data_IF_106578680449
#
_entry.id   IF_106578680449
#
_cell.length_a   1.000
_cell.length_b   1.000
_cell.length_c   1.000
_cell.angle_alpha   90.00
_cell.angle_beta   90.00
_cell.angle_gamma   90.00
#
_symmetry.space_group_name_H-M   'P 1'
#
loop_
_entity.id
_entity.type
_entity.pdbx_description
1 polymer ?
#
# COMPACT_ATOMS: atom_id res chain seq x y z
N UNK A 1 -24.74 3.40 15.75
CA UNK A 1 -24.75 1.47 16.35
C UNK A 1 -23.94 1.24 15.95
N UNK A 2 -22.93 0.67 15.68
CA UNK A 2 -21.86 -0.23 14.63
C UNK A 2 -22.32 -1.44 15.33
N UNK A 3 -23.46 -2.10 14.21
CA UNK A 3 -23.83 -3.04 14.09
C UNK A 3 -22.46 -4.11 13.72
N UNK A 4 -21.33 -4.72 13.93
CA UNK A 4 -20.29 -5.72 13.61
C UNK A 4 -20.99 -6.50 13.57
N UNK A 5 -21.36 -7.48 12.81
CA UNK A 5 -22.39 -8.40 11.85
C UNK A 5 -21.21 -9.15 12.66
N UNK A 6 -21.83 -10.80 13.29
CA UNK A 6 -20.99 -11.62 14.30
C UNK A 6 -20.51 -12.83 13.30
N UNK A 7 -19.83 -12.43 12.09
CA UNK A 7 -19.16 -13.13 11.19
C UNK A 7 -17.75 -13.33 10.65
N UNK A 8 -17.24 -12.30 11.53
CA UNK A 8 -15.72 -12.46 11.19
C UNK A 8 -14.48 -12.01 12.68
N UNK A 9 -13.91 -13.41 12.89
CA UNK A 9 -12.93 -13.46 13.68
C UNK A 9 -11.70 -12.68 12.98
N UNK A 10 -11.64 -12.20 12.09
CA UNK A 10 -10.51 -11.01 11.71
C UNK A 10 -11.00 -9.98 11.71
N UNK A 11 -9.81 -8.91 12.79
CA UNK A 11 -10.30 -7.77 12.96
C UNK A 11 -9.75 -6.39 12.20
N UNK A 12 -10.97 -5.46 12.32
CA UNK A 12 -10.94 -4.29 11.28
C UNK A 12 -9.67 -3.73 10.92
N UNK A 13 -9.34 -3.73 9.85
CA UNK A 13 -8.24 -2.74 9.29
C UNK A 13 -8.13 -1.39 10.04
N UNK A 14 -8.70 -0.88 10.46
CA UNK A 14 -8.38 0.69 11.10
C UNK A 14 -7.90 -0.07 12.79
N UNK A 15 -8.55 -1.36 13.33
CA UNK A 15 -8.12 -1.82 13.97
C UNK A 15 -6.24 -2.05 14.06
N UNK A 16 -5.73 -2.49 12.69
CA UNK A 16 -4.19 -2.23 13.01
C UNK A 16 -3.28 -1.25 12.88
N UNK A 17 -4.71 0.07 12.56
CA UNK A 17 -3.96 1.51 12.35
C UNK A 17 -3.32 2.01 13.18
N UNK A 18 -4.25 2.03 14.38
CA UNK A 18 -3.70 2.38 15.96
C UNK A 18 -2.69 1.69 16.93
N UNK A 19 -2.56 0.13 15.82
CA UNK A 19 -1.57 -0.52 16.95
C UNK A 19 0.16 -0.60 16.09
N UNK A 20 0.79 -0.39 17.44
CA UNK A 20 2.51 -0.02 16.92
C UNK A 20 3.43 -0.97 16.12
N UNK A 21 3.31 -0.92 14.97
CA UNK A 21 4.40 -2.01 14.59
C UNK A 21 5.69 -2.19 14.97
N UNK A 22 6.37 -3.49 14.70
CA UNK A 22 7.18 -3.98 15.31
C UNK A 22 8.17 -3.56 13.83
N UNK A 23 9.53 -3.50 13.64
CA UNK A 23 10.62 -3.66 12.53
C UNK A 23 11.44 -3.85 12.60
N UNK A 24 11.42 -4.97 11.91
CA UNK A 24 12.94 -5.48 11.40
C UNK A 24 13.75 -5.31 9.92
N UNK A 25 15.30 -4.82 10.10
CA UNK A 25 15.91 -4.98 9.18
C UNK A 25 16.16 -5.84 7.96
N UNK A 26 15.97 -6.02 6.93
CA UNK A 26 15.89 -7.31 6.34
C UNK A 26 17.16 -7.24 5.53
N UNK A 27 18.66 -7.59 5.82
CA UNK A 27 20.04 -6.69 5.46
C UNK A 27 20.53 -7.74 4.09
N UNK A 28 19.74 -8.62 3.48
CA UNK A 28 19.68 -9.15 2.12
C UNK A 28 19.32 -8.46 1.16
N UNK A 29 18.38 -7.44 1.48
CA UNK A 29 17.15 -6.97 0.36
C UNK A 29 17.19 -5.37 0.52
N UNK A 30 17.90 -4.83 1.55
CA UNK A 30 18.23 -3.86 1.97
C UNK A 30 16.49 -2.86 2.50
N UNK A 31 15.34 -4.08 2.98
CA UNK A 31 14.00 -3.87 2.96
C UNK A 31 13.86 -3.28 4.40
N UNK A 32 12.89 -2.97 4.84
CA UNK A 32 11.97 -2.75 6.15
C UNK A 32 11.07 -3.84 6.20
N UNK A 33 11.04 -4.50 7.24
CA UNK A 33 9.70 -5.03 7.74
C UNK A 33 9.25 -4.82 8.51
N UNK A 34 7.64 -4.54 8.41
CA UNK A 34 6.73 -3.98 9.57
C UNK A 34 5.70 -5.08 9.99
N UNK A 35 6.07 -5.68 10.91
CA UNK A 35 4.70 -6.62 11.51
C UNK A 35 3.54 -5.75 12.68
N UNK A 36 2.84 -5.81 12.42
CA UNK A 36 1.44 -5.50 12.97
C UNK A 36 0.97 -6.58 13.79
N UNK A 37 0.31 -6.53 15.39
CA UNK A 37 0.19 -8.03 16.45
C UNK A 37 -1.33 -7.11 16.92
N UNK A 38 -2.19 -8.21 16.32
CA UNK A 38 -3.64 -7.92 17.20
C UNK A 38 -3.70 -9.53 17.45
N UNK A 39 -3.51 -9.99 18.48
CA UNK A 39 -3.76 -11.72 18.67
C UNK A 39 -4.74 -12.03 18.26
N UNK A 40 -5.21 -13.25 17.79
CA UNK A 40 -3.79 -14.07 17.04
C UNK A 40 -3.05 -14.04 15.84
N UNK A 41 -4.25 -12.26 15.23
CA UNK A 41 -3.69 -11.99 14.15
C UNK A 41 -2.33 -11.36 14.16
N UNK A 42 -2.17 -11.55 12.74
CA UNK A 42 -0.40 -10.55 12.58
C UNK A 42 -0.95 -10.04 10.76
N UNK A 43 -0.19 -8.73 10.79
CA UNK A 43 -0.15 -8.48 9.28
C UNK A 43 1.59 -7.67 9.29
N UNK A 44 1.70 -8.40 7.79
CA UNK A 44 3.29 -7.87 7.93
C UNK A 44 3.59 -7.45 6.22
N UNK A 45 4.16 -6.07 6.31
CA UNK A 45 4.96 -5.52 4.92
C UNK A 45 6.03 -5.03 4.89
N UNK A 46 6.51 -5.48 3.43
CA UNK A 46 7.76 -4.79 3.14
C UNK A 46 7.74 -3.59 2.60
N UNK A 47 9.09 -2.95 2.70
CA UNK A 47 9.38 -1.81 1.68
C UNK A 47 10.52 -0.98 2.17
N UNK A 48 11.56 -0.14 0.93
CA UNK A 48 12.91 0.05 1.60
C UNK A 48 12.71 1.39 2.88
N UNK A 49 11.75 1.62 3.51
CA UNK A 49 11.32 2.57 4.42
C UNK A 49 10.65 1.71 5.76
N UNK A 50 10.40 2.42 6.90
CA UNK A 50 9.90 1.81 8.21
C UNK A 50 8.60 2.65 7.83
N UNK A 51 8.40 3.57 7.22
CA UNK A 51 7.17 4.39 7.15
C UNK A 51 6.42 3.39 6.03
N UNK A 52 6.85 3.05 4.81
CA UNK A 52 6.86 2.33 3.57
C UNK A 52 5.78 1.21 4.12
N UNK A 53 6.84 0.00 5.08
CA UNK A 53 6.97 -1.11 5.39
C UNK A 53 5.54 -1.17 6.27
N UNK A 54 5.10 -0.18 6.78
CA UNK A 54 3.94 0.12 7.72
C UNK A 54 2.20 0.38 6.58
N UNK A 55 2.90 1.28 5.85
CA UNK A 55 1.77 1.55 4.63
C UNK A 55 1.39 -0.47 3.87
N UNK A 56 2.58 -0.65 3.56
CA UNK A 56 2.44 -2.37 3.06
C UNK A 56 1.62 -2.97 3.86
N UNK A 57 1.84 -3.01 5.56
CA UNK A 57 0.87 -3.93 6.48
C UNK A 57 -0.42 -4.06 6.76
N UNK A 58 -0.59 -2.49 5.72
CA UNK A 58 -1.81 -1.88 6.50
C UNK A 58 -2.64 -2.37 4.80
N UNK A 59 -2.37 -2.43 3.75
CA UNK A 59 -2.72 -2.66 2.80
C UNK A 59 -3.20 -4.63 2.91
N UNK A 60 -2.54 -5.06 2.92
CA UNK A 60 -1.93 -6.24 3.64
C UNK A 60 -3.67 -6.75 4.56
N UNK A 61 -3.38 -6.09 5.46
CA UNK A 61 -5.01 -6.10 6.31
C UNK A 61 -5.86 -6.11 6.01
N UNK A 62 -6.34 -4.94 5.18
CA UNK A 62 -7.24 -4.54 3.60
C UNK A 62 -7.51 -5.51 3.16
N UNK A 63 -6.48 -6.36 2.14
CA UNK A 63 -6.72 -7.63 1.87
C UNK A 63 -7.37 -8.82 2.38
N UNK A 64 -6.34 -9.05 3.15
CA UNK A 64 -6.96 -9.96 4.95
C UNK A 64 -8.28 -10.05 4.81
N UNK A 65 -8.96 -8.62 5.25
CA UNK A 65 -9.90 -8.36 5.73
C UNK A 65 -11.01 -8.84 4.56
N UNK A 66 -10.85 -8.45 3.36
CA UNK A 66 -11.36 -8.46 2.07
C UNK A 66 -11.75 -10.14 1.64
N UNK A 67 -10.98 -10.75 2.11
CA UNK A 67 -10.97 -12.45 1.92
C UNK A 67 -12.28 -13.04 3.01
N UNK A 68 -12.58 -12.48 4.09
CA UNK A 68 -13.48 -12.77 4.87
C UNK A 68 -14.59 -12.12 4.58
N UNK A 69 -14.58 -10.92 4.24
CA UNK A 69 -15.63 -9.78 3.72
C UNK A 69 -15.54 -9.46 2.04
N UNK A 70 -16.19 -10.00 1.16
CA UNK A 70 -15.79 -10.11 -0.16
C UNK A 70 -16.82 -8.71 -0.65
N UNK A 71 -17.57 -8.20 0.15
CA UNK A 71 -17.87 -6.55 0.02
C UNK A 71 -17.35 -5.30 0.45
N UNK A 72 -16.00 -5.64 1.01
CA UNK A 72 -15.10 -4.69 1.82
C UNK A 72 -14.40 -4.39 0.41
N UNK A 73 -14.39 -3.10 0.29
CA UNK A 73 -13.87 -2.11 -1.01
C UNK A 73 -11.92 -2.10 0.04
N UNK A 74 -11.06 -2.78 -1.09
CA UNK A 74 -10.09 -2.45 -0.80
C UNK A 74 -9.57 -1.31 -0.66
N UNK A 75 -9.29 -0.01 0.15
CA UNK A 75 -8.89 1.09 -0.16
C UNK A 75 -7.02 1.34 -1.18
N UNK A 76 -7.70 1.97 -2.44
CA UNK A 76 -5.93 2.49 -3.16
C UNK A 76 -5.15 2.87 -2.60
N UNK A 77 -4.20 2.96 -1.86
CA UNK A 77 -2.98 4.06 -1.35
C UNK A 77 -2.87 5.24 -2.42
N UNK A 78 -3.05 4.59 -4.11
CA UNK A 78 -2.47 5.31 -4.64
C UNK A 78 -3.65 6.44 -5.37
N UNK A 79 -3.56 7.34 -6.01
CA UNK A 79 -4.65 8.40 -6.63
C UNK A 79 -4.64 7.24 -7.75
N UNK A 80 -5.46 7.95 -8.89
CA UNK A 80 -5.70 7.58 -10.52
C UNK A 80 -4.84 7.91 -11.16
N UNK A 81 -4.33 9.36 -11.22
CA UNK A 81 -3.03 9.22 -11.74
C UNK A 81 -2.10 10.51 -10.60
N UNK A 82 -0.56 10.43 -10.74
CA UNK A 82 -0.13 11.59 -9.85
C UNK A 82 1.43 11.30 -10.77
N UNK A 83 2.46 12.00 -9.77
CA UNK A 83 3.50 12.38 -10.37
C UNK A 83 4.24 12.08 -8.62
N UNK A 84 5.43 10.87 -8.55
CA UNK A 84 5.88 10.43 -7.66
C UNK A 84 6.85 11.77 -7.19
N UNK A 85 7.38 11.41 -5.76
CA UNK A 85 8.45 12.05 -5.45
C UNK A 85 10.44 12.51 -6.48
N UNK A 86 9.72 11.21 -7.15
CA UNK A 86 11.25 11.53 -8.35
C UNK A 86 11.06 12.19 -9.65
N UNK A 87 9.55 12.74 -9.48
CA UNK A 87 9.18 13.25 -10.65
C UNK A 87 8.54 12.54 -11.92
N UNK A 88 8.38 11.15 -11.68
CA UNK A 88 7.98 9.94 -12.73
C UNK A 88 6.12 10.05 -12.56
N UNK A 89 5.41 10.12 -13.62
CA UNK A 89 4.12 10.40 -14.07
C UNK A 89 3.79 8.71 -13.82
N UNK A 90 2.89 8.81 -13.12
CA UNK A 90 1.90 7.28 -12.89
C UNK A 90 0.81 7.47 -13.22
N UNK A 91 -0.04 6.33 -13.61
CA UNK A 91 -1.43 6.45 -13.78
C UNK A 91 -1.66 5.02 -13.70
N UNK A 92 -3.38 4.92 -13.30
CA UNK A 92 -3.61 3.64 -13.75
C UNK A 92 -4.12 3.08 -14.20
N UNK A 93 -3.93 1.47 -14.19
CA UNK A 93 -4.48 1.10 -15.85
C UNK A 93 -5.92 1.08 -15.72
N UNK A 94 -6.76 0.66 -17.02
CA UNK A 94 -7.99 0.13 -16.84
C UNK A 94 -8.36 -1.27 -16.67
N UNK A 95 -9.26 -1.49 -15.87
CA UNK A 95 -9.21 -2.96 -16.01
C UNK A 95 -9.10 -3.88 -16.66
N UNK A 96 -9.63 -3.68 -18.49
CA UNK A 96 -8.67 -4.74 -18.86
C UNK A 96 -7.29 -5.08 -19.16
N UNK A 97 -6.83 -3.97 -18.66
CA UNK A 97 -5.45 -3.52 -19.21
C UNK A 97 -4.50 -3.72 -17.76
N UNK A 98 -4.97 -3.71 -16.78
CA UNK A 98 -4.52 -4.75 -15.20
C UNK A 98 -4.46 -6.13 -15.05
N UNK A 99 -6.05 -6.77 -15.74
CA UNK A 99 -6.15 -8.08 -15.81
C UNK A 99 -4.74 -8.55 -17.15
N UNK A 100 -4.50 -7.80 -18.09
CA UNK A 100 -3.31 -8.52 -19.21
C UNK A 100 -1.94 -8.00 -18.84
N UNK A 101 -1.59 -7.21 -18.18
CA UNK A 101 -0.15 -6.81 -17.69
C UNK A 101 0.28 -7.56 -16.43
N UNK A 102 -0.79 -8.00 -15.43
CA UNK A 102 -1.22 -8.01 -13.75
C UNK A 102 -0.11 -6.75 -13.05
N UNK A 103 -0.89 -5.78 -13.93
CA UNK A 103 -0.32 -4.44 -12.69
C UNK A 103 -1.43 -3.86 -12.67
N UNK A 104 -1.57 -2.94 -11.47
CA UNK A 104 -2.44 -1.84 -11.33
C UNK A 104 -1.92 -0.49 -11.91
N UNK A 105 -0.78 -0.04 -12.58
CA UNK A 105 -0.70 0.96 -13.06
C UNK A 105 1.22 0.76 -14.02
N UNK A 106 1.11 2.17 -14.74
CA UNK A 106 1.93 2.28 -15.42
C UNK A 106 2.51 3.31 -15.43
N UNK A 107 4.06 3.14 -15.67
CA UNK A 107 4.74 4.55 -15.44
C UNK A 107 5.90 4.79 -16.80
N UNK A 108 6.06 5.91 -17.14
CA UNK A 108 7.06 6.42 -17.28
C UNK A 108 8.89 5.97 -17.02
N UNK A 109 9.82 5.72 -17.91
CA UNK A 109 10.91 5.35 -17.70
C UNK A 109 11.77 6.73 -18.24
N UNK A 110 12.76 7.06 -17.48
CA UNK A 110 14.07 7.85 -18.86
C UNK A 110 14.34 8.40 -19.88
N UNK A 111 13.53 6.73 -20.53
CA UNK A 111 14.50 6.71 -21.94
C UNK A 111 12.94 6.88 -23.00
N UNK A 112 11.77 6.78 -22.05
CA UNK A 112 10.67 7.29 -22.69
C UNK A 112 9.74 5.81 -22.65
N UNK A 113 9.98 4.68 -22.12
CA UNK A 113 9.66 3.68 -22.41
C UNK A 113 8.22 3.80 -21.36
N UNK A 114 7.38 2.91 -21.43
CA UNK A 114 6.48 2.55 -20.34
C UNK A 114 6.91 1.20 -19.62
N UNK A 115 6.50 0.86 -18.44
CA UNK A 115 6.66 -0.16 -17.69
C UNK A 115 5.67 -0.24 -16.29
N UNK A 116 5.28 -1.06 -16.10
CA UNK A 116 4.03 -1.49 -15.60
C UNK A 116 4.15 -2.05 -13.31
N UNK A 117 3.62 -1.74 -13.04
CA UNK A 117 3.88 -1.97 -11.26
C UNK A 117 2.66 -2.54 -10.67
N UNK A 118 2.43 -3.35 -9.63
CA UNK A 118 1.41 -3.69 -8.74
C UNK A 118 1.11 -2.64 -7.52
N UNK A 119 0.13 -2.18 -6.88
CA UNK A 119 0.08 -1.74 -5.88
C UNK A 119 0.97 -2.28 -4.67
N UNK A 120 1.59 -3.47 -4.93
CA UNK A 120 2.05 -4.50 -3.73
C UNK A 120 4.28 -3.76 -3.75
N UNK A 121 4.39 -4.06 -5.40
CA UNK A 121 5.46 -3.39 -6.06
C UNK A 121 5.95 -1.87 -5.56
N UNK A 122 4.49 -0.93 -5.78
CA UNK A 122 4.87 -0.01 -5.85
C UNK A 122 5.16 0.30 -3.94
N UNK A 123 4.28 -0.13 -2.87
CA UNK A 123 4.70 0.25 -1.60
C UNK A 123 6.09 -0.78 -1.79
N UNK A 124 6.67 -1.75 -2.23
CA UNK A 124 7.66 -1.99 -1.92
C UNK A 124 9.02 -1.41 -1.92
N UNK A 125 8.52 -0.44 -3.01
CA UNK A 125 9.65 0.36 -3.62
C UNK A 125 9.65 1.86 -2.88
N UNK A 126 8.32 1.92 -1.64
CA UNK A 126 7.72 2.95 -0.94
C UNK A 126 7.85 4.49 -2.11
N UNK A 127 6.67 4.34 -2.97
CA UNK A 127 6.66 5.02 -3.94
C UNK A 127 5.45 5.80 -3.30
N UNK A 128 5.61 7.41 -3.80
CA UNK A 128 5.05 8.31 -2.93
C UNK A 128 4.58 9.29 -3.57
N UNK A 129 3.61 10.05 -3.56
CA UNK A 129 3.23 11.04 -4.49
C UNK A 129 2.82 12.59 -3.69
N UNK A 130 3.45 13.36 -4.39
CA UNK A 130 3.47 14.68 -3.76
C UNK A 130 1.86 14.96 -4.16
N UNK A 131 1.33 15.28 -2.79
CA UNK A 131 0.42 16.38 -3.62
C UNK A 131 0.25 17.92 -3.79
N UNK A 132 -0.28 17.87 -4.96
CA UNK A 132 0.33 19.69 -5.30
C UNK A 132 -0.78 20.55 -4.43
N UNK A 133 0.17 21.06 -3.28
CA UNK A 133 -0.44 22.25 -2.29
C UNK A 133 0.28 21.78 -0.83
N UNK A 134 1.14 20.91 -0.81
CA UNK A 134 2.38 21.55 0.31
C UNK A 134 3.31 22.39 -0.21
N UNK A 135 2.54 23.60 -0.23
CA UNK A 135 3.88 25.32 -0.04
C UNK A 135 4.36 24.69 1.71
N UNK A 136 5.91 24.94 1.21
CA UNK A 136 6.46 24.75 2.31
C UNK A 136 6.45 26.23 3.22
N UNK A 137 5.61 25.43 4.54
CA UNK A 137 5.64 26.48 5.15
C UNK A 137 7.07 26.79 6.40
N UNK A 138 7.60 27.05 5.37
CA UNK A 138 8.99 28.10 5.70
C UNK A 138 8.36 29.21 6.93
N UNK A 139 8.58 28.91 8.14
CA UNK A 139 8.50 30.03 9.10
C UNK A 139 9.73 30.41 9.99
#
# INVERSE_FOLDING_TARGET
MFNFNEASAYPHPEEFKVMRPEYTELEEEGLWLAVINISPFRVSGRSLTKAGSRRAALYEADKTYRSYHPSYAVQNPYPEEFVDTEGKPWKRLPTNLRLKYQADYEFTLEDGDTDYASIEDMLAWDVRYQEEGQENGDD
#
